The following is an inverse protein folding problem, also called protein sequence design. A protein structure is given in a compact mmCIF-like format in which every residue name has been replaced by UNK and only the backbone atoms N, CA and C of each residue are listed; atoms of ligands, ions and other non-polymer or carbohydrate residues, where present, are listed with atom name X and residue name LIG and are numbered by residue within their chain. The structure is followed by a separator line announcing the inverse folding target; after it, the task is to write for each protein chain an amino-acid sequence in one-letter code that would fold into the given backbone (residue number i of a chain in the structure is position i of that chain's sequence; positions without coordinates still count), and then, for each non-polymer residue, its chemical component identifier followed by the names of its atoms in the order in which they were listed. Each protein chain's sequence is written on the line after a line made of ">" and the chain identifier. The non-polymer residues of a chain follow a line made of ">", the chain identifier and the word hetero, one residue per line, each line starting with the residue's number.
data_IF_829689227816
#
_entry.id   IF_829689227816
#
_cell.length_a   1.000
_cell.length_b   1.000
_cell.length_c   1.000
_cell.angle_alpha   90.00
_cell.angle_beta   90.00
_cell.angle_gamma   90.00
#
_symmetry.space_group_name_H-M   'P 1'
#
loop_
_entity.id
_entity.type
_entity.pdbx_description
1 polymer ?
#
# COMPACT_ATOMS: atom_id res chain seq x y z
N UNK A 1 20.38 4.38 4.62
CA UNK A 1 20.22 4.66 3.50
C UNK A 1 19.35 4.00 2.40
N UNK A 2 18.15 3.74 2.07
CA UNK A 2 17.56 3.30 1.61
C UNK A 2 17.65 3.39 0.20
N UNK A 3 18.40 2.73 -0.94
CA UNK A 3 17.91 3.06 -2.08
C UNK A 3 17.00 2.76 -2.96
N UNK A 4 16.76 4.15 -3.58
CA UNK A 4 15.37 4.35 -4.59
C UNK A 4 15.57 3.37 -5.75
N UNK A 5 14.68 2.71 -5.55
CA UNK A 5 14.24 2.00 -6.70
C UNK A 5 14.05 2.59 -7.63
N UNK A 6 15.03 2.94 -8.81
CA UNK A 6 14.28 3.58 -9.81
C UNK A 6 13.36 3.47 -10.79
N UNK A 7 12.47 4.31 -11.18
CA UNK A 7 11.21 4.17 -11.97
C UNK A 7 11.47 3.55 -13.04
N UNK A 8 10.53 2.43 -13.26
CA UNK A 8 11.06 1.89 -14.44
C UNK A 8 10.29 2.78 -15.69
N UNK A 9 10.85 2.54 -17.06
CA UNK A 9 10.09 3.12 -18.19
C UNK A 9 9.35 1.48 -18.75
N UNK A 10 8.12 2.00 -18.78
CA UNK A 10 7.71 0.63 -20.00
C UNK A 10 7.57 1.32 -21.12
N UNK A 11 8.12 0.19 -22.08
CA UNK A 11 8.01 0.59 -23.78
C UNK A 11 7.59 -0.83 -24.42
N UNK A 12 6.38 -0.12 -25.70
CA UNK A 12 6.07 -1.21 -26.95
C UNK A 12 7.82 -1.46 -27.50
N UNK A 13 7.98 -3.02 -27.91
CA UNK A 13 9.41 -3.43 -28.44
C UNK A 13 9.23 -3.64 -29.98
N UNK A 14 8.05 -3.24 -30.57
CA UNK A 14 7.86 -2.83 -32.12
C UNK A 14 8.19 -2.29 -32.55
N UNK A 15 7.89 -0.52 -32.09
CA UNK A 15 8.10 0.56 -32.37
C UNK A 15 9.23 1.40 -31.50
N UNK A 16 9.52 0.72 -30.41
CA UNK A 16 10.06 1.65 -29.29
C UNK A 16 9.11 2.74 -28.75
N UNK A 17 8.21 2.74 -28.72
CA UNK A 17 7.44 3.61 -28.13
C UNK A 17 7.15 3.72 -26.61
N UNK A 18 6.93 4.54 -26.07
CA UNK A 18 6.75 4.45 -24.63
C UNK A 18 5.87 4.46 -24.07
N UNK A 19 5.33 3.39 -23.56
CA UNK A 19 3.57 2.85 -22.63
C UNK A 19 3.50 3.93 -21.68
N UNK A 20 4.64 4.24 -20.50
CA UNK A 20 4.74 4.40 -19.56
C UNK A 20 5.74 5.11 -18.80
N UNK A 21 6.23 6.58 -18.42
CA UNK A 21 7.62 7.09 -18.81
C UNK A 21 7.81 6.84 -16.81
N UNK A 22 6.81 6.23 -16.37
CA UNK A 22 7.10 6.21 -14.30
C UNK A 22 6.30 5.24 -14.32
N UNK A 23 6.85 4.29 -13.91
CA UNK A 23 6.12 2.54 -13.86
C UNK A 23 6.48 2.79 -11.70
N UNK A 24 5.86 2.42 -11.32
CA UNK A 24 6.41 1.78 -9.79
C UNK A 24 6.17 0.09 -9.94
N UNK A 25 6.76 -0.24 -9.46
CA UNK A 25 6.90 -1.93 -9.42
C UNK A 25 6.22 -2.59 -7.95
N UNK A 26 5.13 -2.62 -7.28
CA UNK A 26 4.09 -3.50 -6.46
C UNK A 26 4.43 -4.90 -6.79
N UNK A 27 6.03 -5.13 -6.41
CA UNK A 27 6.75 -6.63 -6.04
C UNK A 27 6.03 -7.48 -5.11
N UNK A 28 5.33 -7.01 -3.61
CA UNK A 28 5.44 -7.60 -2.54
C UNK A 28 3.63 -7.38 -2.37
N UNK A 29 3.39 -8.31 -1.48
CA UNK A 29 1.43 -8.98 -1.76
C UNK A 29 0.71 -7.68 -0.73
N UNK A 30 1.31 -6.86 -0.21
CA UNK A 30 0.99 -5.75 0.35
C UNK A 30 0.88 -4.46 -0.81
N UNK A 31 1.95 -4.32 -1.46
CA UNK A 31 2.04 -3.22 -2.66
C UNK A 31 1.09 -3.35 -3.63
N UNK A 32 0.87 -5.05 -4.08
CA UNK A 32 -0.01 -5.19 -5.12
C UNK A 32 -1.50 -5.22 -4.34
N UNK A 33 -1.75 -4.96 -3.41
CA UNK A 33 -3.07 -5.06 -2.39
C UNK A 33 -3.09 -3.30 -2.29
N UNK A 34 -2.35 -2.15 -2.26
CA UNK A 34 -2.57 -1.08 -2.03
C UNK A 34 -2.26 -0.42 -3.49
N UNK A 35 -1.72 -0.97 -4.64
CA UNK A 35 -1.95 -0.37 -5.91
C UNK A 35 -1.88 1.17 -5.87
N UNK A 36 -2.93 1.65 -6.44
CA UNK A 36 -3.08 3.07 -6.89
C UNK A 36 -4.43 3.44 -5.17
N UNK A 37 -4.60 2.73 -4.44
CA UNK A 37 -5.50 3.37 -3.38
C UNK A 37 -4.89 4.48 -2.66
N UNK A 38 -5.41 5.24 -1.99
CA UNK A 38 -4.94 6.33 -2.00
C UNK A 38 -4.38 7.28 -2.43
N UNK A 39 -4.22 7.44 -3.95
CA UNK A 39 -4.19 8.41 -4.79
C UNK A 39 -5.38 9.06 -5.34
N UNK A 40 -5.83 10.46 -5.64
CA UNK A 40 -6.88 10.69 -5.97
C UNK A 40 -6.68 10.43 -7.72
N UNK A 41 -5.95 10.60 -8.48
CA UNK A 41 -5.61 10.32 -9.56
C UNK A 41 -4.43 9.60 -10.39
N UNK A 42 -4.02 9.24 -11.14
CA UNK A 42 -2.74 8.78 -11.85
C UNK A 42 -2.94 9.60 -12.99
N UNK A 43 -1.51 10.07 -12.96
CA UNK A 43 -1.46 11.20 -14.03
C UNK A 43 -0.81 10.47 -15.26
N UNK A 44 -1.14 11.04 -16.23
CA UNK A 44 -0.80 10.29 -17.74
C UNK A 44 0.62 10.24 -17.65
N UNK A 45 1.30 9.04 -18.22
CA UNK A 45 2.55 8.76 -18.07
C UNK A 45 3.03 7.79 -16.86
N UNK A 46 2.17 7.93 -16.01
CA UNK A 46 2.60 6.96 -15.06
C UNK A 46 2.14 5.87 -14.95
N UNK A 47 2.22 4.71 -14.10
CA UNK A 47 2.02 3.34 -13.88
C UNK A 47 2.04 2.64 -12.61
N UNK A 48 1.45 1.77 -12.57
CA UNK A 48 1.93 0.82 -11.23
C UNK A 48 1.75 -0.44 -12.20
N UNK A 49 3.17 -1.56 -11.83
CA UNK A 49 2.68 -2.47 -12.27
C UNK A 49 3.13 -3.85 -11.15
N UNK A 50 1.72 -4.73 -10.70
CA UNK A 50 1.55 -5.74 -10.08
C UNK A 50 2.44 -7.28 -10.37
N UNK A 51 3.42 -6.85 -9.94
CA UNK A 51 4.50 -8.34 -10.26
C UNK A 51 4.29 -9.34 -8.95
N UNK A 52 3.67 -10.50 -8.95
CA UNK A 52 3.24 -11.28 -10.14
C UNK A 52 1.67 -10.76 -9.89
N UNK A 53 0.93 -10.84 -11.01
CA UNK A 53 -0.36 -10.65 -10.76
C UNK A 53 -1.45 -10.63 -12.19
N UNK A 54 -2.32 -11.72 -12.26
CA UNK A 54 -3.14 -12.39 -13.04
C UNK A 54 -4.83 -11.73 -12.76
N UNK A 55 -4.87 -10.96 -11.37
CA UNK A 55 -6.38 -10.12 -11.13
C UNK A 55 -6.24 -8.94 -10.34
N UNK A 56 -7.03 -8.39 -10.65
CA UNK A 56 -7.21 -6.57 -10.02
C UNK A 56 -8.26 -6.36 -9.34
N UNK A 57 -8.47 -5.56 -8.77
CA UNK A 57 -9.78 -5.05 -7.96
C UNK A 57 -9.43 -3.32 -7.84
N UNK A 58 -10.77 -2.88 -7.74
CA UNK A 58 -10.76 -1.14 -8.42
C UNK A 58 -11.68 -0.84 -6.87
N UNK A 59 -11.74 -1.57 -5.90
CA UNK A 59 -12.33 -1.36 -5.09
C UNK A 59 -11.51 -0.36 -4.11
N UNK A 60 -12.36 0.48 -3.56
CA UNK A 60 -11.91 1.87 -2.51
C UNK A 60 -11.31 3.06 -3.80
N UNK A 61 -10.89 2.64 -4.76
CA UNK A 61 -10.61 3.57 -5.64
C UNK A 61 -12.22 4.72 -6.21
N UNK A 62 -11.61 6.31 -6.64
CA UNK A 62 -12.23 7.02 -6.90
C UNK A 62 -12.10 7.39 -8.42
N UNK A 63 -11.58 6.74 -8.97
CA UNK A 63 -10.80 7.04 -10.62
C UNK A 63 -10.87 6.05 -11.37
N UNK A 64 -11.27 6.07 -12.41
CA UNK A 64 -11.22 4.88 -13.20
C UNK A 64 -9.51 4.64 -14.02
N UNK A 65 -9.42 3.42 -14.40
CA UNK A 65 -7.72 3.05 -14.88
C UNK A 65 -8.04 2.47 -15.80
N UNK A 66 -7.13 2.12 -16.84
CA UNK A 66 -7.07 1.28 -18.06
C UNK A 66 -6.04 -0.08 -17.21
N UNK A 67 -6.12 -1.09 -17.90
CA UNK A 67 -5.85 -2.55 -16.97
C UNK A 67 -5.02 -3.08 -18.22
N UNK A 68 -3.79 -3.51 -18.09
CA UNK A 68 -3.09 -3.79 -19.25
C UNK A 68 -2.46 -5.49 -18.39
N UNK A 69 -2.97 -6.38 -18.94
CA UNK A 69 -2.47 -7.96 -18.71
C UNK A 69 -1.17 -8.35 -19.55
N UNK A 70 -0.08 -8.39 -19.03
CA UNK A 70 0.96 -9.26 -19.62
C UNK A 70 1.79 -10.40 -19.29
N UNK A 71 1.54 -11.66 -20.44
CA UNK A 71 2.49 -12.77 -19.65
C UNK A 71 3.63 -12.72 -19.01
N UNK A 72 4.08 -14.04 -19.08
CA UNK A 72 5.37 -14.52 -18.89
C UNK A 72 6.87 -13.74 -19.55
N UNK A 73 6.52 -14.28 -21.02
CA UNK A 73 6.87 -13.57 -22.09
C UNK A 73 6.88 -12.15 -22.67
N UNK A 74 5.96 -11.44 -21.89
CA UNK A 74 6.05 -9.75 -21.88
C UNK A 74 5.15 -9.45 -22.76
N UNK A 75 4.23 -10.50 -23.56
CA UNK A 75 3.21 -10.19 -24.62
C UNK A 75 1.96 -9.84 -23.73
N UNK A 76 1.28 -8.19 -24.02
CA UNK A 76 -0.09 -8.17 -24.03
C UNK A 76 -1.13 -9.24 -24.10
N UNK A 77 -1.72 -9.69 -23.29
CA UNK A 77 -2.95 -10.65 -23.47
C UNK A 77 -4.13 -10.10 -23.47
N UNK A 78 -4.61 -9.22 -22.85
CA UNK A 78 -5.42 -8.44 -22.49
C UNK A 78 -5.69 -6.84 -22.00
N UNK A 79 -6.22 -5.85 -22.73
CA UNK A 79 -6.52 -4.44 -21.99
C UNK A 79 -7.99 -4.39 -21.74
N UNK A 80 -8.12 -3.75 -20.55
CA UNK A 80 -9.26 -3.38 -19.85
C UNK A 80 -9.42 -2.15 -19.72
N UNK A 81 -9.72 -1.54 -20.55
CA UNK A 81 -10.19 -0.01 -20.83
C UNK A 81 -11.28 0.85 -19.99
N UNK A 82 -10.46 2.29 -19.29
CA UNK A 82 -11.77 2.31 -18.25
C UNK A 82 -12.48 1.45 -17.28
N UNK A 83 -11.98 0.90 -16.32
CA UNK A 83 -12.23 -0.14 -15.57
C UNK A 83 -12.54 0.98 -14.55
N UNK A 84 -14.42 1.02 -13.71
CA UNK A 84 -14.50 1.77 -12.97
C UNK A 84 -14.15 1.36 -11.79
N UNK A 85 -14.57 2.17 -11.01
CA UNK A 85 -14.05 1.87 -9.11
C UNK A 85 -15.31 0.82 -8.53
N UNK A 86 -15.03 0.17 -7.95
CA UNK A 86 -15.94 -0.92 -7.62
C UNK A 86 -16.03 -2.09 -8.27
N UNK A 87 -14.60 -2.57 -9.50
CA UNK A 87 -15.04 -2.94 -10.32
C UNK A 87 -13.50 -4.06 -10.00
N UNK A 88 -14.21 -5.66 -10.75
CA UNK A 88 -12.56 -6.46 -11.03
C UNK A 88 -12.61 -7.06 -12.51
N UNK A 89 -11.36 -7.03 -12.18
CA UNK A 89 -11.05 -7.85 -14.16
C UNK A 89 -10.09 -9.04 -13.01
N UNK A 90 -10.12 -9.99 -14.05
CA UNK A 90 -9.09 -10.88 -14.08
C UNK A 90 -8.76 -11.41 -15.59
N UNK A 91 -6.94 -12.21 -15.42
CA UNK A 91 -6.95 -12.82 -16.58
C UNK A 91 -5.81 -13.51 -16.67
N UNK A 92 -6.45 -14.81 -16.57
CA UNK A 92 -5.42 -16.52 -16.83
C UNK A 92 -4.62 -15.61 -18.04
N UNK A 93 -3.15 -16.70 -17.08
CA UNK A 93 -2.39 -17.31 -18.13
C UNK A 93 -1.41 -15.22 -17.84
N UNK A 94 -2.33 -14.33 -17.11
CA UNK A 94 -1.01 -13.64 -17.06
C UNK A 94 -0.06 -13.38 -15.95
N UNK A 95 1.07 -12.60 -16.11
CA UNK A 95 2.28 -13.09 -15.13
C UNK A 95 2.33 -11.35 -14.19
N UNK A 96 2.26 -10.11 -15.00
CA UNK A 96 2.20 -8.99 -14.50
C UNK A 96 0.74 -8.10 -15.03
N UNK A 97 0.56 -7.18 -14.05
CA UNK A 97 -0.70 -6.42 -14.67
C UNK A 97 -0.18 -5.04 -14.62
N UNK A 98 -0.41 -4.10 -15.76
CA UNK A 98 0.12 -2.95 -15.43
C UNK A 98 -1.37 -2.07 -15.32
N UNK A 99 -1.45 -0.62 -14.24
CA UNK A 99 -2.41 0.08 -14.49
C UNK A 99 -1.72 1.41 -14.97
N UNK A 100 -2.71 1.82 -15.57
CA UNK A 100 -2.59 3.42 -16.38
C UNK A 100 -3.69 3.78 -16.11
N UNK A 101 -3.54 5.67 -16.05
CA UNK A 101 -4.42 6.36 -16.06
C UNK A 101 -5.43 6.46 -17.16
N UNK A 102 -6.43 6.14 -17.23
CA UNK A 102 -7.65 6.23 -17.60
C UNK A 102 -7.39 6.79 -19.37
N UNK A 103 -7.35 6.08 -20.33
CA UNK A 103 -7.57 6.62 -21.83
C UNK A 103 -5.99 6.66 -22.06
N UNK A 104 -5.00 5.89 -21.40
CA UNK A 104 -3.57 5.99 -22.08
C UNK A 104 -3.40 4.98 -22.36
N UNK A 105 -4.24 3.20 -22.16
CA UNK A 105 -3.97 2.03 -23.12
C UNK A 105 -4.42 2.93 -24.75
N UNK A 106 -5.51 3.28 -25.27
CA UNK A 106 -5.94 4.10 -26.22
C UNK A 106 -4.91 5.08 -26.86
N UNK A 107 -4.52 5.87 -26.17
CA UNK A 107 -3.56 7.35 -26.49
C UNK A 107 -2.38 6.42 -26.65
N UNK A 108 -1.92 5.37 -26.23
CA UNK A 108 -0.39 4.53 -26.74
C UNK A 108 -0.14 3.83 -27.91
N UNK A 109 -2.03 3.61 -28.16
CA UNK A 109 -2.20 2.24 -29.10
C UNK A 109 -1.49 0.54 -28.94
N UNK A 110 -1.99 0.91 -27.37
CA UNK A 110 -2.17 -0.80 -26.70
C UNK A 110 -3.30 -1.75 -27.33
N UNK A 111 -2.69 -3.11 -27.52
CA UNK A 111 -3.67 -3.90 -28.18
C UNK A 111 -2.93 -5.24 -27.62
N UNK A 112 -4.05 -6.66 -27.63
CA UNK A 112 -3.24 -7.74 -27.11
C UNK A 112 -2.29 -7.95 -28.43
N UNK A 113 -1.41 -8.52 -28.40
CA UNK A 113 -0.27 -9.22 -29.20
C UNK A 113 1.01 -8.53 -28.99
N UNK A 114 0.68 -7.02 -28.29
CA UNK A 114 2.00 -6.00 -28.67
C UNK A 114 3.03 -6.73 -27.08
N UNK A 115 4.32 -6.79 -27.84
CA UNK A 115 5.39 -7.15 -26.49
C UNK A 115 6.31 -6.05 -26.00
N UNK A 116 6.06 -5.99 -24.85
CA UNK A 116 6.09 -4.94 -24.00
C UNK A 116 8.12 -5.13 -23.35
N UNK A 117 8.67 -4.09 -23.40
CA UNK A 117 10.15 -3.99 -22.40
C UNK A 117 10.30 -3.42 -21.30
N UNK A 118 10.71 -3.71 -20.44
CA UNK A 118 11.18 -3.06 -19.39
C UNK A 118 12.70 -2.49 -19.18
N UNK A 119 12.89 -0.94 -19.20
CA UNK A 119 14.06 -0.60 -18.92
C UNK A 119 14.33 0.47 -17.47
N UNK A 120 15.08 -0.15 -16.92
CA UNK A 120 15.83 1.37 -15.91
C UNK A 120 16.00 2.22 -16.43
N UNK A 121 15.18 3.20 -15.16
CA UNK A 121 15.60 4.96 -16.38
C UNK A 121 16.97 5.29 -15.26
N UNK A 122 17.95 5.56 -16.60
CA UNK A 122 19.21 6.10 -16.46
C UNK A 122 19.46 7.58 -16.14
N UNK A 123 20.24 7.80 -15.62
CA UNK A 123 20.21 9.32 -15.21
C UNK A 123 21.02 10.11 -16.71
N UNK A 124 21.14 9.72 -17.85
CA UNK A 124 21.17 10.28 -18.96
C UNK A 124 20.38 9.54 -20.26
N UNK A 125 19.62 8.75 -20.04
CA UNK A 125 18.23 8.39 -21.08
C UNK A 125 19.12 7.08 -21.82
N UNK A 126 19.88 6.55 -21.41
CA UNK A 126 20.54 5.21 -21.75
C UNK A 126 20.24 3.68 -21.32
N UNK A 127 19.39 3.11 -21.91
CA UNK A 127 19.30 2.09 -20.93
C UNK A 127 20.15 1.05 -20.25
N UNK A 128 20.31 0.28 -19.36
CA UNK A 128 20.88 -0.61 -18.79
C UNK A 128 20.27 -1.78 -18.92
N UNK A 129 20.69 -3.03 -19.50
CA UNK A 129 20.32 -4.36 -19.57
C UNK A 129 20.22 -5.12 -18.67
N UNK A 130 19.01 -5.75 -18.73
CA UNK A 130 18.43 -6.47 -17.50
C UNK A 130 19.32 -7.51 -16.82
N UNK A 131 19.45 -7.50 -15.58
CA UNK A 131 20.37 -8.49 -14.92
C UNK A 131 19.24 -9.36 -13.63
N UNK A 132 18.77 -10.19 -13.17
CA UNK A 132 18.03 -10.71 -12.43
C UNK A 132 19.10 -11.26 -11.38
N UNK A 133 18.66 -10.46 -10.28
CA UNK A 133 18.52 -12.20 -9.36
C UNK A 133 17.69 -11.67 -8.20
N UNK A 134 16.34 -13.01 -8.12
CA UNK A 134 15.99 -12.95 -6.30
C UNK A 134 16.89 -12.88 -5.40
N UNK A 135 16.54 -12.87 -4.27
CA UNK A 135 16.38 -13.13 -2.84
C UNK A 135 15.45 -13.57 -2.17
N UNK A 136 15.32 -14.74 -2.38
CA UNK A 136 14.71 -15.88 -1.26
C UNK A 136 14.58 -15.56 0.45
N UNK A 137 14.02 -15.18 1.14
CA UNK A 137 14.04 -15.06 2.71
C UNK A 137 13.03 -15.66 3.34
N UNK A 138 12.49 -16.96 3.22
CA UNK A 138 11.79 -17.32 4.31
C UNK A 138 12.34 -16.74 6.07
N UNK A 139 11.63 -15.59 6.72
CA UNK A 139 11.59 -15.42 8.37
C UNK A 139 10.62 -15.75 8.92
N UNK A 140 10.52 -16.62 9.81
CA UNK A 140 9.97 -17.27 10.96
C UNK A 140 8.89 -16.54 11.41
N UNK A 141 8.32 -17.00 11.47
CA UNK A 141 6.74 -16.82 12.04
C UNK A 141 7.07 -17.23 13.66
N UNK A 142 6.93 -15.78 14.76
CA UNK A 142 7.13 -16.31 15.84
C UNK A 142 5.10 -16.48 16.27
N UNK A 143 5.60 -17.41 17.22
CA UNK A 143 3.83 -17.85 18.12
C UNK A 143 3.61 -16.91 18.22
N UNK A 144 2.04 -17.01 17.33
CA UNK A 144 1.10 -16.35 17.50
C UNK A 144 0.45 -16.19 18.77
N UNK A 145 -0.08 -14.89 19.38
CA UNK A 145 -0.71 -15.12 20.90
C UNK A 145 -2.10 -16.09 20.72
N UNK A 146 -2.30 -16.80 22.13
CA UNK A 146 -3.24 -17.45 22.47
C UNK A 146 -4.80 -17.10 22.04
N UNK A 147 -4.62 -15.59 21.81
CA UNK A 147 -6.39 -14.96 21.46
C UNK A 147 -5.44 -13.71 20.48
N UNK A 148 -7.00 -13.48 19.75
CA UNK A 148 -6.60 -12.15 18.62
C UNK A 148 -6.03 -11.00 19.34
N UNK A 149 -4.83 -10.19 19.00
CA UNK A 149 -4.82 -9.01 19.54
C UNK A 149 -5.58 -7.77 18.71
N UNK A 150 -6.07 -7.16 19.75
CA UNK A 150 -6.46 -6.29 19.74
C UNK A 150 -6.53 -4.61 19.41
N UNK A 151 -6.82 -4.11 17.96
CA UNK A 151 -6.88 -2.90 17.54
C UNK A 151 -7.73 -1.80 17.41
N UNK A 152 -7.16 -0.76 18.51
CA UNK A 152 -7.97 0.24 18.04
C UNK A 152 -7.81 1.09 16.70
N UNK A 153 -8.53 1.30 15.74
CA UNK A 153 -8.24 2.48 14.30
C UNK A 153 -8.83 3.59 14.76
N UNK A 154 -8.09 4.54 15.33
CA UNK A 154 -8.56 6.14 15.59
C UNK A 154 -7.94 6.76 14.07
N UNK A 155 -9.50 7.04 13.58
CA UNK A 155 -9.19 7.70 11.97
C UNK A 155 -10.60 8.61 11.91
N UNK A 156 -10.41 9.72 11.07
CA UNK A 156 -11.87 10.51 9.85
C UNK A 156 -11.44 9.99 8.77
N UNK A 157 -10.58 9.40 8.28
CA UNK A 157 -10.28 9.29 6.90
C UNK A 157 -10.92 7.44 6.31
N UNK A 158 -12.10 7.73 5.61
CA UNK A 158 -13.11 6.48 5.93
C UNK A 158 -12.36 5.28 4.54
N UNK A 159 -11.32 5.48 3.56
CA UNK A 159 -10.84 5.30 2.91
C UNK A 159 -9.94 4.19 3.28
N UNK A 160 -8.82 4.86 4.22
CA UNK A 160 -7.53 4.21 5.35
C UNK A 160 -8.44 3.45 6.33
N UNK A 161 -9.49 3.57 6.92
CA UNK A 161 -10.11 3.03 7.95
C UNK A 161 -10.47 1.57 7.51
N UNK A 162 -11.19 1.46 6.13
CA UNK A 162 -11.81 0.15 5.32
C UNK A 162 -10.69 -0.77 5.08
N UNK A 163 -9.35 0.03 4.37
CA UNK A 163 -8.50 -0.82 3.90
C UNK A 163 -7.55 -1.49 5.37
N UNK A 164 -7.59 -0.71 6.46
CA UNK A 164 -6.57 -0.84 7.68
C UNK A 164 -7.50 -2.15 7.83
N UNK A 165 -8.82 -2.15 8.50
CA UNK A 165 -9.77 -3.12 8.79
C UNK A 165 -9.57 -4.32 8.35
N UNK A 166 -9.86 -4.05 6.59
CA UNK A 166 -10.05 -5.55 6.23
C UNK A 166 -8.48 -6.04 6.11
N UNK A 167 -7.64 -5.84 6.04
CA UNK A 167 -6.21 -5.85 6.38
C UNK A 167 -5.77 -6.30 7.60
N UNK A 168 -5.66 -6.03 8.63
CA UNK A 168 -5.67 -6.54 9.97
C UNK A 168 -6.66 -7.28 10.72
N UNK A 169 -7.73 -7.52 9.75
CA UNK A 169 -8.53 -8.72 10.20
C UNK A 169 -8.02 -9.83 9.50
N UNK A 170 -7.41 -9.87 7.52
CA UNK A 170 -7.23 -11.16 6.94
C UNK A 170 -6.36 -11.45 8.14
N UNK A 171 -5.14 -10.45 8.69
CA UNK A 171 -4.01 -11.40 9.48
C UNK A 171 -4.21 -11.47 10.92
N UNK A 172 -5.47 -11.92 11.41
CA UNK A 172 -5.72 -11.98 12.50
C UNK A 172 -6.31 -11.54 13.68
N UNK A 173 -6.13 -9.81 13.40
CA UNK A 173 -6.46 -9.29 14.13
C UNK A 173 -8.39 -8.80 14.54
N UNK A 174 -8.09 -8.56 15.69
CA UNK A 174 -9.91 -8.06 16.50
C UNK A 174 -9.64 -6.44 16.20
N UNK A 175 -10.28 -5.82 14.84
CA UNK A 175 -10.17 -4.40 15.16
C UNK A 175 -11.33 -3.84 15.42
N UNK A 176 -11.11 -2.26 16.36
CA UNK A 176 -12.55 -1.74 16.49
C UNK A 176 -11.97 -0.28 16.06
N UNK A 177 -13.16 0.20 15.95
CA UNK A 177 -12.58 1.41 15.13
C UNK A 177 -13.45 2.79 15.91
N UNK A 178 -12.66 4.04 15.29
CA UNK A 178 -13.48 5.28 16.20
C UNK A 178 -13.35 6.38 15.37
N UNK A 179 -13.93 7.14 14.71
CA UNK A 179 -13.93 8.43 14.12
C UNK A 179 -13.75 9.95 15.28
N UNK A 180 -13.60 9.74 16.58
CA UNK A 180 -13.07 10.81 17.54
C UNK A 180 -11.75 9.91 18.16
N UNK A 181 -10.73 10.67 17.68
CA UNK A 181 -9.39 10.18 18.16
C UNK A 181 -9.41 10.79 19.94
N UNK A 182 -9.98 11.51 20.91
CA UNK A 182 -9.73 11.42 22.22
C UNK A 182 -11.09 10.27 22.72
N UNK A 183 -11.65 9.65 21.90
CA UNK A 183 -12.38 8.83 22.86
C UNK A 183 -11.49 7.71 22.89
N UNK A 184 -10.56 7.44 22.63
CA UNK A 184 -9.56 5.89 22.23
C UNK A 184 -9.30 5.66 23.48
N UNK A 185 -8.92 6.80 24.36
CA UNK A 185 -8.64 7.11 25.72
C UNK A 185 -9.28 5.88 26.46
N UNK A 186 -10.98 5.93 26.70
CA UNK A 186 -11.94 5.12 27.33
C UNK A 186 -12.18 4.13 26.49
N UNK A 187 -11.92 3.87 25.25
CA UNK A 187 -12.13 3.02 24.37
C UNK A 187 -11.28 1.35 24.51
N UNK A 188 -9.97 1.95 25.07
CA UNK A 188 -8.90 1.08 25.85
C UNK A 188 -9.25 0.89 26.85
N UNK A 189 -9.67 1.06 27.92
CA UNK A 189 -10.21 0.45 28.93
C UNK A 189 -11.16 -0.14 28.95
N UNK A 190 -12.57 0.35 28.46
CA UNK A 190 -13.87 -0.49 28.35
C UNK A 190 -13.54 -1.53 27.09
N UNK A 191 -13.03 -1.88 26.02
CA UNK A 191 -13.08 -2.78 25.23
C UNK A 191 -11.49 -3.44 25.26
N UNK A 192 -10.35 -3.32 26.35
CA UNK A 192 -9.14 -4.07 27.00
C UNK A 192 -8.52 -4.09 25.84
N UNK A 193 -8.23 -3.01 25.06
CA UNK A 193 -7.61 -3.37 23.55
C UNK A 193 -6.38 -3.58 23.64
N UNK A 194 -5.32 -3.30 23.12
CA UNK A 194 -3.74 -4.27 23.11
C UNK A 194 -2.95 -2.96 22.29
N UNK A 195 -3.44 -2.76 21.27
CA UNK A 195 -2.57 -1.98 20.37
C UNK A 195 -3.85 -0.54 20.19
N UNK A 196 -3.04 0.45 19.58
CA UNK A 196 -4.08 1.40 18.99
C UNK A 196 -3.21 2.60 18.23
N UNK A 197 -3.60 2.66 16.70
CA UNK A 197 -3.50 3.19 16.13
C UNK A 197 -4.13 4.61 15.85
N UNK A 198 -3.66 6.12 15.72
CA UNK A 198 -4.04 7.34 15.56
C UNK A 198 -3.63 7.68 13.99
N UNK A 199 -4.78 8.26 13.69
CA UNK A 199 -4.10 9.15 12.38
C UNK A 199 -4.16 10.74 12.60
N UNK A 200 -2.91 11.11 12.27
CA UNK A 200 -3.28 12.36 12.65
C UNK A 200 -3.14 13.33 11.25
N UNK A 201 -3.75 12.98 10.40
CA UNK A 201 -3.37 13.61 9.18
C UNK A 201 -4.25 15.12 9.57
N UNK A 202 -5.24 15.31 10.09
CA UNK A 202 -6.26 16.37 10.53
C UNK A 202 -5.50 17.18 11.65
N UNK A 203 -5.16 16.33 12.68
CA UNK A 203 -4.64 17.06 13.94
C UNK A 203 -3.21 16.37 14.43
N UNK A 204 -1.88 16.59 14.34
CA UNK A 204 -0.76 16.08 14.87
C UNK A 204 -1.20 16.11 16.64
N UNK A 205 -1.72 17.65 16.75
CA UNK A 205 -1.58 17.96 18.39
C UNK A 205 -2.84 17.36 19.43
N UNK A 206 -4.15 16.53 18.61
CA UNK A 206 -4.73 16.05 19.25
C UNK A 206 -4.34 14.36 19.20
N UNK A 207 -4.01 13.89 18.30
CA UNK A 207 -3.54 12.48 18.42
C UNK A 207 -2.41 12.63 19.12
N UNK A 208 -1.38 13.69 19.40
CA UNK A 208 -0.13 13.29 20.17
C UNK A 208 -0.67 13.23 21.82
N UNK A 209 -1.36 14.47 21.69
CA UNK A 209 -2.44 14.11 23.31
C UNK A 209 -3.14 13.11 23.92
N UNK A 210 -3.34 12.41 22.72
CA UNK A 210 -4.23 11.34 23.14
C UNK A 210 -3.16 9.79 23.43
N UNK A 211 -2.39 9.86 22.34
CA UNK A 211 -1.34 8.72 22.99
C UNK A 211 -0.62 9.68 24.10
N UNK A 212 -0.28 10.15 24.21
CA UNK A 212 0.08 10.34 25.95
C UNK A 212 -0.53 10.25 27.09
N UNK A 213 -2.09 10.63 26.91
CA UNK A 213 -3.07 10.24 27.86
C UNK A 213 -3.09 8.46 28.23
N UNK A 214 -3.06 8.11 26.59
CA UNK A 214 -2.89 6.38 26.40
C UNK A 214 -1.99 5.83 27.20
N UNK A 215 -0.60 6.36 26.64
CA UNK A 215 1.07 5.78 27.54
C UNK A 215 0.52 6.55 28.98
N UNK A 216 0.40 6.95 29.32
CA UNK A 216 0.41 7.31 30.84
C UNK A 216 -0.66 6.64 31.91
N UNK A 217 -1.99 6.23 31.51
CA UNK A 217 -2.74 5.30 31.62
C UNK A 217 -3.05 3.79 31.95
N UNK A 218 -2.44 3.76 30.45
CA UNK A 218 -2.20 2.29 29.92
C UNK A 218 -0.78 2.29 29.65
N UNK A 219 0.28 2.16 30.25
CA UNK A 219 1.02 1.33 29.75
C UNK A 219 1.62 0.07 28.53
N UNK A 220 0.69 -0.26 29.44
CA UNK A 220 0.47 -1.72 28.78
C UNK A 220 -0.08 -2.16 27.39
N UNK A 221 -0.07 -0.89 26.57
CA UNK A 221 -1.09 -0.64 25.39
C UNK A 221 0.03 0.04 24.47
N UNK A 222 0.68 -0.20 23.69
CA UNK A 222 1.41 0.04 22.08
C UNK A 222 0.11 1.09 21.61
N UNK A 223 1.30 1.96 21.31
CA UNK A 223 0.79 3.18 20.56
C UNK A 223 1.67 3.62 19.40
N UNK A 224 0.55 3.93 17.87
CA UNK A 224 0.96 3.82 17.06
C UNK A 224 0.11 5.19 16.12
N UNK A 225 1.46 6.12 15.92
CA UNK A 225 0.79 7.25 14.82
C UNK A 225 1.03 7.34 13.71
N UNK A 226 -0.02 7.53 12.77
CA UNK A 226 -0.05 7.79 11.16
C UNK A 226 0.29 9.11 10.49
N UNK A 227 0.12 9.31 9.81
CA UNK A 227 -0.22 10.58 9.02
C UNK A 227 0.03 10.77 7.51
N UNK A 228 -0.84 11.65 6.66
CA UNK A 228 -0.59 11.84 5.49
C UNK A 228 0.67 12.16 4.36
N UNK A 229 1.48 12.89 5.84
CA UNK A 229 2.82 13.38 5.17
C UNK A 229 3.83 13.18 6.17
N UNK A 230 5.08 12.43 6.08
CA UNK A 230 6.32 12.77 6.65
C UNK A 230 6.32 14.49 7.56
N UNK A 231 5.47 14.14 8.35
CA UNK A 231 5.86 15.81 9.48
C UNK A 231 6.82 15.87 10.36
N UNK A 232 7.21 17.02 10.63
CA UNK A 232 8.56 16.90 11.66
C UNK A 232 8.17 16.35 12.46
N UNK A 233 8.93 15.73 13.55
CA UNK A 233 8.71 14.23 14.95
C UNK A 233 8.53 14.97 15.69
N UNK A 234 6.94 14.57 16.56
CA UNK A 234 6.59 15.30 17.81
C UNK A 234 7.35 15.35 18.71
N UNK A 235 7.60 16.45 19.79
CA UNK A 235 8.60 16.22 21.18
C UNK A 235 7.94 15.08 21.80
N UNK A 236 7.43 13.94 21.62
CA UNK A 236 6.49 12.98 22.13
C UNK A 236 7.27 12.03 22.27
N UNK A 237 8.47 11.59 21.21
CA UNK A 237 9.07 10.39 20.99
C UNK A 237 8.77 9.57 20.63
N UNK A 238 7.24 9.46 20.36
CA UNK A 238 7.00 8.17 19.38
C UNK A 238 6.84 8.39 17.81
N UNK A 239 7.40 7.26 17.34
CA UNK A 239 7.54 7.45 15.46
C UNK A 239 6.10 7.59 15.41
N UNK A 240 6.22 8.53 14.02
CA UNK A 240 4.87 8.92 13.14
C UNK A 240 5.64 8.34 11.44
N UNK A 241 4.35 7.42 11.52
CA UNK A 241 4.67 6.77 9.64
C UNK A 241 3.98 7.35 9.21
N UNK A 242 4.03 7.52 7.70
CA UNK A 242 3.55 7.59 6.84
C UNK A 242 2.14 6.91 6.74
N UNK A 243 0.79 7.03 6.29
CA UNK A 243 -0.07 6.23 7.07
C UNK A 243 -0.37 5.34 5.87
N UNK A 244 0.10 5.88 4.65
CA UNK A 244 -0.24 4.61 3.62
C UNK A 244 0.76 3.82 3.06
N UNK A 245 2.41 4.27 3.72
CA UNK A 245 3.16 3.51 3.95
C UNK A 245 3.53 2.44 4.59
N UNK A 246 2.95 3.31 5.69
CA UNK A 246 2.36 2.22 7.37
C UNK A 246 1.32 0.88 6.86
N UNK A 247 0.43 1.02 6.15
CA UNK A 247 -0.03 -0.14 5.85
C UNK A 247 0.85 -1.47 4.85
N UNK A 248 2.06 -0.78 4.77
CA UNK A 248 2.77 -2.14 4.36
C UNK A 248 3.11 -2.84 5.61
N UNK A 249 3.41 -2.18 6.48
CA UNK A 249 4.60 -2.52 7.66
C UNK A 249 3.28 -2.34 9.04
N UNK A 250 2.12 -2.18 8.83
CA UNK A 250 1.03 -2.05 9.88
C UNK A 250 0.82 -3.40 11.00
N UNK A 251 0.91 -4.52 10.17
CA UNK A 251 0.76 -5.43 11.23
C UNK A 251 1.99 -5.88 11.75
N UNK A 252 3.05 -6.07 11.20
CA UNK A 252 4.35 -6.12 12.10
C UNK A 252 4.50 -5.07 13.18
N UNK A 253 4.42 -3.83 12.70
CA UNK A 253 4.42 -2.57 13.65
C UNK A 253 3.29 -2.80 14.60
N UNK A 254 2.32 -2.92 14.77
CA UNK A 254 1.34 -3.50 15.39
C UNK A 254 1.79 -5.03 16.52
N UNK A 255 2.66 -5.98 16.16
CA UNK A 255 2.66 -6.65 16.87
C UNK A 255 4.25 -6.48 17.51
N UNK A 256 4.76 -5.93 16.71
CA UNK A 256 5.93 -5.14 17.69
C UNK A 256 5.49 -4.08 19.26
N UNK A 257 4.95 -3.34 18.84
CA UNK A 257 4.28 -2.64 19.90
C UNK A 257 3.50 -3.26 20.72
N UNK A 258 2.56 -4.19 20.54
CA UNK A 258 2.36 -5.65 21.49
C UNK A 258 3.56 -5.53 22.38
N UNK A 259 4.36 -6.36 21.67
CA UNK A 259 5.01 -6.89 22.36
C UNK A 259 6.17 -6.14 22.99
N UNK A 260 6.61 -4.80 23.02
CA UNK A 260 6.92 -4.37 23.69
C UNK A 260 6.32 -3.36 24.76
N UNK A 261 5.44 -3.58 24.79
CA UNK A 261 4.14 -2.77 26.02
C UNK A 261 3.88 -4.11 26.81
N UNK A 262 4.05 -5.68 26.47
CA UNK A 262 3.62 -6.72 27.62
C UNK A 262 4.98 -7.29 28.15
N UNK A 263 6.32 -6.43 27.71
CA UNK A 263 7.22 -6.48 28.50
C UNK A 263 8.04 -5.77 29.72
#
# INVERSE_FOLDING_TARGET
>A
MAAARGALVLRREDDGRVVCERVLVADTTFRRLRGLLGKRELSPGEGIVLRPGWSIHTAFMFFPIDVVYVSADQVVIKVVRNLKPWRASTCRGARDVVELAAGEAERRGLKAGDRLAWAARGVNGRPLAASNPMPTSLERVAASPTRPIRVLLGTRDEQFLRLAEFLLERNGFAVETTKKIPNAVDLVWRHRLDVVVLDASESLSEAARTAAAIEALHPQVGVLIVCDDERPKPATGLPIMEKWEALETLSDDIRRSYASATN
#
